data_IF_189400992287
#
_entry.id   IF_189400992287
#
_cell.length_a   1.000
_cell.length_b   1.000
_cell.length_c   1.000
_cell.angle_alpha   90.00
_cell.angle_beta   90.00
_cell.angle_gamma   90.00
#
_symmetry.space_group_name_H-M   'P 1'
#
loop_
_entity.id
_entity.type
_entity.pdbx_description
1 polymer ?
#
# COMPACT_ATOMS: atom_id res chain seq x y z
N UNK A 1 -12.04 -15.58 15.13
CA UNK A 1 -12.60 -15.05 13.60
C UNK A 1 -11.03 -15.05 13.04
N UNK A 2 -11.49 -16.16 11.85
CA UNK A 2 -10.00 -15.88 11.32
C UNK A 2 -10.47 -14.60 10.19
N UNK A 3 -9.33 -13.46 10.66
CA UNK A 3 -9.24 -12.57 9.78
C UNK A 3 -9.15 -12.53 8.25
N UNK A 4 -9.91 -13.01 6.95
CA UNK A 4 -9.51 -12.94 5.53
C UNK A 4 -9.41 -11.67 5.24
N UNK A 5 -8.18 -11.99 4.90
CA UNK A 5 -6.92 -10.62 4.25
C UNK A 5 -8.02 -10.30 2.95
N UNK A 6 -9.10 -9.55 3.15
CA UNK A 6 -9.88 -9.04 2.47
C UNK A 6 -8.93 -7.22 2.23
N UNK A 7 -8.33 -7.10 2.26
CA UNK A 7 -7.28 -6.30 1.47
C UNK A 7 -7.90 -5.33 0.29
N UNK A 8 -9.22 -4.74 0.46
CA UNK A 8 -9.66 -3.96 -0.91
C UNK A 8 -8.64 -3.04 -0.64
N UNK A 9 -7.71 -2.65 -1.56
CA UNK A 9 -6.61 -1.47 -1.60
C UNK A 9 -7.30 -0.46 -1.91
N UNK A 10 -8.67 -0.69 -2.66
CA UNK A 10 -9.86 0.50 -3.74
C UNK A 10 -11.14 -0.15 -2.44
N UNK A 11 -12.02 0.99 -2.61
CA UNK A 11 -13.42 0.72 -2.28
C UNK A 11 -14.03 0.92 -3.20
N UNK A 12 -15.18 0.11 -3.78
CA UNK A 12 -16.18 0.33 -4.56
C UNK A 12 -17.00 1.60 -4.35
N UNK A 13 -17.29 2.26 -2.65
CA UNK A 13 -17.69 3.38 -2.04
C UNK A 13 -16.59 4.47 -2.11
N UNK A 14 -17.44 5.54 -1.90
CA UNK A 14 -16.70 7.10 -1.29
C UNK A 14 -16.45 6.23 0.16
N UNK A 15 -15.41 6.60 0.75
CA UNK A 15 -15.35 6.25 2.06
C UNK A 15 -14.52 7.50 2.17
N UNK A 16 -14.95 8.05 3.76
CA UNK A 16 -14.57 9.25 4.12
C UNK A 16 -13.14 9.21 4.61
N UNK A 17 -13.12 8.23 5.91
CA UNK A 17 -12.02 8.39 6.91
C UNK A 17 -11.67 6.78 6.69
N UNK A 18 -10.24 6.54 6.01
CA UNK A 18 -9.64 4.86 6.14
C UNK A 18 -8.79 4.70 7.51
N UNK A 19 -9.67 3.18 8.10
CA UNK A 19 -9.56 3.09 9.49
C UNK A 19 -8.02 3.18 9.75
N UNK A 20 -7.00 2.93 8.86
CA UNK A 20 -5.46 3.03 9.24
C UNK A 20 -4.33 4.06 8.73
N UNK A 21 -5.17 4.99 8.10
CA UNK A 21 -4.39 5.87 7.23
C UNK A 21 -4.36 7.53 8.37
N UNK A 22 -3.22 7.65 9.12
CA UNK A 22 -2.54 8.80 9.54
C UNK A 22 -3.08 10.09 9.12
N UNK A 23 -4.41 10.94 8.92
CA UNK A 23 -4.75 11.93 8.76
C UNK A 23 -3.96 13.32 9.49
N UNK A 24 -3.45 12.96 10.63
CA UNK A 24 -2.56 14.01 10.84
C UNK A 24 -1.64 14.42 9.81
N UNK A 25 -0.57 13.26 9.27
CA UNK A 25 0.33 13.13 8.12
C UNK A 25 -0.73 14.40 6.82
N UNK A 26 0.42 15.75 6.33
CA UNK A 26 -0.44 16.65 5.55
C UNK A 26 -0.37 15.83 3.90
N UNK A 27 -0.22 14.74 3.63
CA UNK A 27 -0.37 13.31 2.53
C UNK A 27 -1.43 13.04 2.30
N UNK A 28 -2.24 12.90 3.25
CA UNK A 28 -3.88 11.94 3.59
C UNK A 28 -4.65 13.37 3.76
N UNK A 29 -5.74 13.18 3.10
CA UNK A 29 -7.11 13.79 3.15
C UNK A 29 -8.25 12.96 3.68
N UNK A 30 -8.95 13.29 4.35
CA UNK A 30 -10.41 12.54 4.37
C UNK A 30 -10.94 12.68 3.34
N UNK A 31 -12.01 11.58 2.67
CA UNK A 31 -12.23 11.80 1.13
C UNK A 31 -11.59 11.52 0.00
N UNK A 32 -10.26 11.14 0.10
CA UNK A 32 -9.29 10.93 -0.79
C UNK A 32 -8.89 9.63 -0.94
N UNK A 33 -8.85 9.30 -1.81
CA UNK A 33 -7.97 7.73 -1.85
C UNK A 33 -6.37 7.68 -1.44
N UNK A 34 -5.98 6.95 -0.55
CA UNK A 34 -4.71 6.92 0.00
C UNK A 34 -3.58 6.54 -0.32
N UNK A 35 -4.24 5.56 -1.30
CA UNK A 35 -3.46 4.27 -1.63
C UNK A 35 -2.92 4.24 -3.12
N UNK A 36 -3.17 5.87 -3.91
CA UNK A 36 -2.88 5.43 -5.17
C UNK A 36 -1.38 5.19 -5.29
N UNK A 37 -0.05 5.73 -4.76
CA UNK A 37 1.12 5.28 -5.13
C UNK A 37 1.23 3.63 -5.06
N UNK A 38 0.40 2.93 -4.22
CA UNK A 38 0.54 1.07 -3.98
C UNK A 38 0.01 1.11 -5.75
N UNK A 39 -1.18 2.00 -5.92
CA UNK A 39 -2.00 1.41 -7.12
C UNK A 39 -1.02 1.33 -8.37
N UNK A 40 -0.13 2.65 -8.57
CA UNK A 40 1.07 3.15 -9.14
C UNK A 40 2.19 2.04 -9.73
N UNK A 41 2.56 1.51 -8.18
CA UNK A 41 3.31 0.39 -8.58
C UNK A 41 3.12 -0.93 -8.65
N UNK A 42 2.00 -1.29 -8.79
CA UNK A 42 0.75 -2.50 -9.11
C UNK A 42 1.16 -2.52 -10.49
N UNK A 43 0.51 -1.29 -10.99
CA UNK A 43 0.39 -1.00 -12.16
C UNK A 43 1.44 -1.12 -12.85
N UNK A 44 2.81 -0.61 -12.67
CA UNK A 44 3.98 -1.03 -13.26
C UNK A 44 4.87 -2.52 -12.61
N UNK A 45 3.66 -3.19 -12.15
CA UNK A 45 4.06 -4.56 -11.85
C UNK A 45 5.03 -4.48 -10.63
N UNK A 46 5.33 -4.02 -10.23
CA UNK A 46 5.85 -3.80 -8.92
C UNK A 46 5.14 -3.88 -7.33
N UNK A 47 5.42 -4.86 -6.11
CA UNK A 47 4.98 -4.75 -5.06
C UNK A 47 5.68 -4.42 -4.37
N UNK A 48 5.79 -3.06 -2.74
CA UNK A 48 6.68 -2.95 -1.93
C UNK A 48 6.26 -3.89 -0.90
N UNK A 49 7.18 -3.90 0.19
CA UNK A 49 7.20 -4.79 1.24
C UNK A 49 8.15 -4.54 2.57
N UNK A 50 7.53 -3.89 3.91
CA UNK A 50 8.05 -4.14 4.77
C UNK A 50 7.96 -5.06 5.93
N UNK A 51 9.69 -5.73 6.58
CA UNK A 51 9.21 -6.89 7.42
C UNK A 51 9.32 -5.77 9.05
N UNK A 52 9.07 -4.64 8.87
CA UNK A 52 9.44 -3.91 10.29
C UNK A 52 10.35 -3.17 10.75
N UNK A 53 11.66 -3.73 9.58
CA UNK A 53 13.03 -3.16 9.61
C UNK A 53 13.24 -2.78 8.02
N UNK A 54 13.11 -3.60 7.38
CA UNK A 54 13.74 -3.51 5.93
C UNK A 54 12.62 -3.22 5.33
N UNK A 55 12.60 -1.98 4.07
CA UNK A 55 11.54 -1.87 2.66
C UNK A 55 12.36 -2.99 1.89
N UNK A 56 11.32 -3.65 1.06
CA UNK A 56 11.63 -4.24 -0.33
C UNK A 56 10.76 -3.93 -0.94
N UNK A 57 11.11 -3.40 -2.14
CA UNK A 57 10.66 -3.42 -3.84
C UNK A 57 10.71 -4.26 -4.81
N UNK A 58 9.66 -5.37 -4.84
CA UNK A 58 9.90 -6.54 -5.59
C UNK A 58 8.63 -6.09 -7.12
N UNK A 59 9.66 -7.37 -8.02
CA UNK A 59 9.06 -7.37 -9.59
C UNK A 59 9.18 -8.37 -10.58
N UNK A 60 9.22 -8.18 -11.49
CA UNK A 60 8.72 -9.39 -12.59
C UNK A 60 8.34 -10.66 -12.14
N UNK A 61 8.13 -11.51 -13.11
CA UNK A 61 7.31 -12.97 -12.85
C UNK A 61 7.51 -13.93 -11.54
N UNK A 62 9.11 -13.28 -11.11
CA UNK A 62 9.43 -14.36 -9.74
C UNK A 62 9.82 -13.62 -8.66
N UNK A 63 8.51 -12.48 -8.70
CA UNK A 63 9.15 -11.18 -7.89
C UNK A 63 10.40 -11.07 -6.99
N UNK A 64 11.53 -10.77 -7.96
CA UNK A 64 12.39 -10.66 -7.16
C UNK A 64 13.16 -9.05 -6.61
N UNK A 65 13.50 -9.30 -6.01
CA UNK A 65 13.90 -7.83 -4.95
C UNK A 65 15.06 -6.97 -6.14
N UNK A 66 13.94 -6.06 -6.63
CA UNK A 66 14.90 -4.71 -7.29
C UNK A 66 15.00 -3.79 -7.18
N UNK A 67 14.86 -3.46 -5.18
CA UNK A 67 15.57 -2.91 -4.19
C UNK A 67 15.32 -2.83 -3.00
N UNK A 68 16.46 -2.40 -1.96
CA UNK A 68 15.89 -2.60 -0.83
C UNK A 68 16.89 -1.99 -0.34
N UNK A 69 16.21 -0.98 1.14
CA UNK A 69 16.16 0.21 2.21
C UNK A 69 15.40 0.18 3.65
N UNK A 70 16.19 1.32 3.92
CA UNK A 70 15.71 1.73 5.21
C UNK A 70 15.29 3.17 5.07
N UNK A 71 14.09 3.27 5.77
CA UNK A 71 13.45 4.72 6.13
C UNK A 71 13.95 5.32 7.06
#
# INVERSE_FOLDING_TARGET
MRDSMGAYTGSLFAIDGWKYVDYTNPLFKTGEYPFQSFVDLWKMGLVPSFDGKLWRLHGGKDAKVLWEGTL
#
